data_IF_395954152048
#
_entry.id   IF_395954152048
#
_cell.length_a   1.000
_cell.length_b   1.000
_cell.length_c   1.000
_cell.angle_alpha   90.00
_cell.angle_beta   90.00
_cell.angle_gamma   90.00
#
_symmetry.space_group_name_H-M   'P 1'
#
loop_
_entity.id
_entity.type
_entity.pdbx_description
1 polymer ?
#
# COMPACT_ATOMS: atom_id res chain seq x y z
N UNK A 1 -1.47 2.42 -18.09
CA UNK A 1 -1.06 3.60 -18.84
C UNK A 1 -2.03 4.67 -17.63
N UNK A 2 -1.18 5.50 -17.10
CA UNK A 2 -2.01 6.51 -16.46
C UNK A 2 -3.05 7.33 -17.57
N UNK A 3 -3.90 8.32 -17.79
CA UNK A 3 -4.85 8.73 -18.61
C UNK A 3 -3.97 10.30 -18.56
N UNK A 4 -3.92 10.69 -19.42
CA UNK A 4 -3.23 12.15 -19.85
C UNK A 4 -4.18 13.56 -18.74
N UNK A 5 -4.89 13.32 -18.62
CA UNK A 5 -5.79 14.01 -17.16
C UNK A 5 -4.85 13.95 -15.73
N UNK A 6 -4.64 12.64 -15.74
CA UNK A 6 -4.31 12.19 -14.57
C UNK A 6 -3.15 12.70 -14.18
N UNK A 7 -1.75 13.08 -15.31
CA UNK A 7 -0.54 13.73 -15.59
C UNK A 7 -0.73 14.93 -15.73
N UNK A 8 -1.50 15.62 -16.54
CA UNK A 8 -1.87 16.47 -16.23
C UNK A 8 -1.99 17.45 -15.01
N UNK A 9 -2.99 17.20 -13.98
CA UNK A 9 -3.68 17.11 -13.16
C UNK A 9 -2.42 17.15 -11.83
N UNK A 10 -1.50 16.23 -11.93
CA UNK A 10 -0.16 15.85 -10.91
C UNK A 10 0.70 16.87 -11.13
N UNK A 11 1.05 17.37 -12.59
CA UNK A 11 2.08 18.60 -13.13
C UNK A 11 1.34 19.75 -12.40
N UNK A 12 0.07 19.77 -12.66
CA UNK A 12 -0.61 21.29 -12.35
C UNK A 12 -0.29 21.29 -10.25
N UNK A 13 -0.45 20.01 -9.47
CA UNK A 13 -0.32 20.20 -8.28
C UNK A 13 1.12 20.78 -7.90
N UNK A 14 2.52 19.73 -8.49
CA UNK A 14 3.28 19.85 -8.61
C UNK A 14 4.06 21.47 -9.05
N UNK A 15 3.35 22.28 -10.03
CA UNK A 15 3.47 23.50 -10.17
C UNK A 15 2.94 24.39 -8.86
N UNK A 16 1.72 24.47 -8.76
CA UNK A 16 1.55 25.19 -7.54
C UNK A 16 2.28 25.39 -6.42
N UNK A 17 2.38 23.84 -5.79
CA UNK A 17 3.44 23.73 -4.32
C UNK A 17 4.53 24.51 -4.97
N UNK A 18 5.05 25.03 -6.26
CA UNK A 18 6.56 25.24 -6.21
C UNK A 18 6.52 26.82 -5.91
N UNK A 19 5.27 27.42 -6.07
CA UNK A 19 4.97 28.61 -5.78
C UNK A 19 3.76 28.93 -4.98
N UNK A 20 4.65 27.90 -3.91
CA UNK A 20 3.65 27.95 -2.48
C UNK A 20 2.07 28.20 -2.63
N UNK A 21 1.64 27.43 -3.44
CA UNK A 21 0.19 27.86 -3.73
C UNK A 21 -0.60 25.89 -2.75
N UNK A 22 -1.95 26.30 -2.62
CA UNK A 22 -2.85 25.32 -2.64
C UNK A 22 -2.98 23.90 -3.43
N UNK A 23 -2.69 23.22 -3.64
CA UNK A 23 -2.62 22.12 -4.44
C UNK A 23 -4.08 22.06 -5.14
N UNK A 24 -5.33 22.37 -4.04
CA UNK A 24 -6.59 22.53 -4.61
C UNK A 24 -7.00 23.28 -5.16
N UNK A 25 -7.20 24.55 -4.68
CA UNK A 25 -7.63 25.72 -5.16
C UNK A 25 -6.91 26.89 -5.22
N UNK A 26 -5.31 26.64 -5.55
CA UNK A 26 -4.13 27.36 -5.89
C UNK A 26 -4.18 28.79 -4.84
N UNK A 27 -5.11 29.12 -3.77
CA UNK A 27 -4.55 29.87 -2.85
C UNK A 27 -3.56 30.09 -1.75
N UNK A 28 -2.49 31.12 -1.65
CA UNK A 28 -1.11 31.06 -0.89
C UNK A 28 -1.60 30.12 -0.06
N UNK A 29 -0.64 28.95 0.54
CA UNK A 29 -0.24 28.43 0.94
C UNK A 29 1.32 27.70 1.46
N UNK A 30 1.57 27.55 2.41
CA UNK A 30 2.98 27.41 2.73
C UNK A 30 3.10 25.59 3.10
N UNK A 31 1.69 24.99 2.93
CA UNK A 31 1.58 23.75 3.20
C UNK A 31 0.86 22.99 1.87
N UNK A 32 1.02 21.67 1.33
CA UNK A 32 0.31 21.27 0.30
C UNK A 32 -1.49 21.48 0.17
N UNK A 33 -2.09 21.81 1.21
CA UNK A 33 -3.43 22.47 0.92
C UNK A 33 -3.31 23.60 2.29
N UNK A 34 -4.17 24.57 1.33
CA UNK A 34 -4.79 25.67 2.68
C UNK A 34 -5.52 25.10 3.77
N UNK A 35 -5.48 26.23 4.52
CA UNK A 35 -6.11 26.17 5.83
C UNK A 35 -7.69 25.15 5.94
N UNK A 36 -8.20 26.06 4.77
CA UNK A 36 -9.95 25.83 4.30
C UNK A 36 -9.87 24.69 3.65
N UNK A 37 -9.05 24.26 2.63
CA UNK A 37 -8.74 23.22 1.69
C UNK A 37 -8.81 21.78 3.16
N UNK A 38 -7.89 21.98 3.84
CA UNK A 38 -7.54 20.86 4.61
C UNK A 38 -8.74 20.65 5.46
N UNK A 39 -9.70 21.41 6.02
CA UNK A 39 -10.82 21.61 7.07
C UNK A 39 -11.85 20.85 6.26
N UNK A 40 -12.13 21.67 4.93
CA UNK A 40 -13.04 21.01 4.29
C UNK A 40 -12.99 19.56 4.07
N UNK A 41 -11.41 19.22 3.97
CA UNK A 41 -11.49 17.72 3.46
C UNK A 41 -11.01 17.12 5.01
N UNK A 42 -11.54 17.07 5.87
CA UNK A 42 -11.72 16.86 6.97
C UNK A 42 -12.97 16.86 7.45
N UNK A 43 -14.08 17.84 7.12
CA UNK A 43 -15.33 17.64 7.54
C UNK A 43 -15.88 16.51 6.39
N UNK A 44 -15.11 16.45 5.16
CA UNK A 44 -15.52 15.50 4.51
C UNK A 44 -15.25 13.64 4.83
N UNK A 45 -14.19 13.64 5.66
CA UNK A 45 -13.75 12.65 6.18
C UNK A 45 -14.78 12.24 7.50
N UNK A 46 -15.33 13.32 8.15
CA UNK A 46 -15.86 13.10 9.50
C UNK A 46 -17.53 12.29 8.62
N UNK A 47 -17.94 13.25 7.82
CA UNK A 47 -18.99 12.98 7.09
C UNK A 47 -18.87 11.45 7.05
N UNK A 48 -18.08 10.96 5.75
CA UNK A 48 -17.52 9.46 5.46
C UNK A 48 -17.89 8.87 6.29
N UNK A 49 -17.08 8.93 7.76
CA UNK A 49 -17.40 8.17 8.83
C UNK A 49 -18.53 8.01 9.35
N UNK A 50 -19.26 8.83 9.54
CA UNK A 50 -20.32 8.86 9.97
C UNK A 50 -21.50 7.81 8.90
N UNK A 51 -21.30 8.31 7.62
CA UNK A 51 -22.38 7.71 6.62
C UNK A 51 -21.91 6.33 6.95
N UNK A 52 -20.49 5.90 6.93
CA UNK A 52 -20.27 4.51 6.73
C UNK A 52 -20.57 3.80 8.08
N UNK A 53 -20.46 4.07 9.45
CA UNK A 53 -21.44 3.80 10.83
C UNK A 53 -23.04 3.73 10.77
N UNK A 54 -23.44 4.42 10.47
CA UNK A 54 -25.15 4.57 9.84
C UNK A 54 -25.38 3.42 9.26
N UNK A 55 -24.65 3.07 8.17
CA UNK A 55 -25.12 1.94 6.93
C UNK A 55 -23.88 0.64 7.73
N UNK A 56 -23.43 0.50 9.25
CA UNK A 56 -22.77 -0.48 9.61
C UNK A 56 -21.40 -1.08 8.38
N UNK A 57 -21.20 -0.48 8.04
CA UNK A 57 -20.16 -0.31 6.93
C UNK A 57 -18.48 0.01 7.92
N UNK A 58 -17.49 -0.79 7.43
CA UNK A 58 -16.08 -0.69 7.96
C UNK A 58 -15.68 0.89 7.68
N UNK A 59 -15.12 1.54 8.54
CA UNK A 59 -14.85 2.65 8.34
C UNK A 59 -13.75 3.26 7.47
N UNK A 60 -12.63 1.76 7.16
CA UNK A 60 -11.74 1.88 6.45
C UNK A 60 -12.04 1.51 5.00
N UNK A 61 -12.23 0.36 5.01
CA UNK A 61 -12.85 -0.52 3.54
C UNK A 61 -13.93 0.37 3.25
N UNK A 62 -14.74 0.16 3.62
CA UNK A 62 -16.43 0.12 2.71
C UNK A 62 -17.14 -0.47 2.73
N UNK A 63 -16.60 -1.61 3.17
CA UNK A 63 -17.25 -3.34 2.95
C UNK A 63 -18.21 -3.70 3.99
N UNK A 64 -19.04 -4.45 3.80
CA UNK A 64 -19.78 -5.54 4.85
C UNK A 64 -20.20 -6.53 4.86
N UNK A 65 -19.35 -7.41 5.77
CA UNK A 65 -19.50 -8.53 5.48
C UNK A 65 -20.79 -9.29 6.88
N UNK A 66 -20.57 -8.96 7.80
CA UNK A 66 -21.11 -9.01 8.97
C UNK A 66 -20.74 -8.13 10.27
N UNK A 67 -20.57 -6.98 10.18
CA UNK A 67 -19.66 -5.95 11.67
C UNK A 67 -21.37 -5.27 12.46
N UNK A 68 -20.93 -6.08 13.44
CA UNK A 68 -21.55 -5.48 14.73
C UNK A 68 -20.25 -4.03 15.03
N UNK A 69 -21.14 -3.22 15.58
CA UNK A 69 -20.28 -1.88 16.60
C UNK A 69 -18.86 -1.37 16.07
N UNK A 70 -18.80 -1.09 14.87
CA UNK A 70 -17.87 -0.82 14.12
C UNK A 70 -16.69 -0.98 14.01
N UNK A 71 -16.71 -2.85 14.85
CA UNK A 71 -15.37 -3.86 15.09
C UNK A 71 -14.44 -3.65 13.49
N UNK A 72 -13.81 -3.34 13.53
CA UNK A 72 -12.86 -2.82 11.87
C UNK A 72 -12.08 -4.09 12.11
N UNK A 73 -12.04 -5.21 13.12
CA UNK A 73 -11.21 -6.48 13.35
C UNK A 73 -12.48 -7.64 12.98
N UNK A 74 -13.59 -6.91 12.43
CA UNK A 74 -14.47 -8.14 12.70
C UNK A 74 -14.74 -8.08 11.12
N UNK A 75 -14.20 -6.98 9.70
CA UNK A 75 -14.57 -7.15 8.44
C UNK A 75 -13.91 -8.48 7.88
N UNK A 76 -14.84 -9.01 7.68
CA UNK A 76 -13.90 -10.32 6.54
C UNK A 76 -13.15 -9.81 5.15
N UNK A 77 -13.67 -8.79 4.91
CA UNK A 77 -12.99 -7.98 3.82
C UNK A 77 -11.60 -7.60 4.31
N UNK A 78 -11.24 -6.85 5.52
CA UNK A 78 -9.89 -6.59 6.09
C UNK A 78 -9.31 -7.76 6.79
N UNK A 79 -9.76 -8.67 7.64
CA UNK A 79 -9.70 -9.47 8.27
C UNK A 79 -9.18 -10.68 7.28
N UNK A 80 -9.46 -11.31 6.56
CA UNK A 80 -9.43 -12.34 5.92
C UNK A 80 -9.39 -12.27 3.94
N UNK A 81 -9.24 -10.80 3.94
CA UNK A 81 -8.60 -10.52 2.88
C UNK A 81 -6.86 -10.83 3.17
N UNK A 82 -6.70 -9.71 3.96
CA UNK A 82 -5.25 -9.37 4.62
C UNK A 82 -5.11 -9.00 6.07
N UNK A 83 -4.88 -10.05 7.06
CA UNK A 83 -4.43 -9.25 8.07
C UNK A 83 -2.94 -8.78 8.43
N UNK A 84 -1.87 -8.97 7.58
CA UNK A 84 -0.82 -8.48 7.13
C UNK A 84 -0.04 -8.67 6.04
N UNK A 85 -1.08 -8.13 5.04
CA UNK A 85 0.04 -7.82 3.64
C UNK A 85 0.83 -6.94 3.62
N UNK A 86 2.03 -7.14 2.87
CA UNK A 86 3.10 -6.11 2.10
C UNK A 86 1.71 -5.23 1.10
N UNK A 87 2.16 -4.09 1.07
CA UNK A 87 1.78 -3.06 0.11
C UNK A 87 -0.06 -2.69 -0.40
N UNK A 88 0.27 -1.56 -0.40
CA UNK A 88 -0.95 -0.53 -1.14
C UNK A 88 -1.12 -1.04 -2.96
N UNK A 89 -2.97 -1.27 -2.57
CA UNK A 89 -3.71 -1.47 -4.10
C UNK A 89 -2.82 -1.87 -5.29
N UNK A 90 -2.56 -2.28 -5.41
CA UNK A 90 -1.93 -2.73 -6.72
C UNK A 90 -2.97 -3.25 -8.37
N UNK A 91 -3.30 -2.38 -9.19
CA UNK A 91 -4.36 -2.76 -10.09
C UNK A 91 -4.65 -4.20 -10.62
N UNK A 92 -3.37 -4.89 -10.47
CA UNK A 92 -3.55 -6.37 -10.79
C UNK A 92 -3.02 -7.41 -9.71
N UNK A 93 -4.19 -8.18 -9.71
CA UNK A 93 -3.91 -8.93 -8.57
C UNK A 93 -2.58 -10.42 -8.81
N UNK A 94 -2.01 -10.79 -9.84
CA UNK A 94 -1.33 -11.44 -9.88
C UNK A 94 0.10 -11.66 -9.16
N UNK A 95 0.12 -12.54 -8.08
CA UNK A 95 1.42 -13.28 -7.42
C UNK A 95 2.18 -13.66 -8.34
N UNK A 96 3.31 -13.82 -8.35
CA UNK A 96 4.22 -14.31 -9.26
C UNK A 96 5.39 -15.10 -8.86
N UNK A 97 5.84 -14.68 -7.65
CA UNK A 97 6.78 -15.86 -6.76
C UNK A 97 5.69 -16.24 -5.64
N UNK A 98 5.11 -17.12 -5.80
CA UNK A 98 4.01 -17.53 -4.52
C UNK A 98 4.71 -17.99 -3.13
N UNK A 99 6.15 -18.37 -3.47
CA UNK A 99 7.08 -19.24 -2.02
C UNK A 99 7.38 -17.70 -1.14
N UNK A 100 7.40 -16.76 -1.76
CA UNK A 100 8.04 -15.71 -0.96
C UNK A 100 6.81 -14.69 -0.29
N UNK A 101 5.69 -14.82 -0.93
CA UNK A 101 4.46 -14.21 -0.56
C UNK A 101 3.48 -15.46 0.75
N UNK A 102 3.90 -16.01 0.32
CA UNK A 102 3.43 -17.54 1.30
C UNK A 102 4.11 -17.20 3.11
N UNK A 103 5.64 -17.32 2.52
CA UNK A 103 6.48 -16.88 3.58
C UNK A 103 5.96 -15.34 4.01
N UNK A 104 5.88 -15.02 3.90
CA UNK A 104 5.50 -13.02 4.16
C UNK A 104 4.29 -13.21 4.70
N UNK A 105 3.55 -13.92 4.23
CA UNK A 105 1.88 -14.04 4.90
C UNK A 105 1.84 -14.96 6.22
N UNK A 106 2.97 -16.17 6.51
CA UNK A 106 2.86 -16.87 7.66
C UNK A 106 3.51 -15.97 9.06
N UNK A 107 4.30 -15.38 8.38
CA UNK A 107 5.27 -14.38 9.19
C UNK A 107 4.77 -12.77 9.44
N UNK A 108 3.41 -12.94 9.53
CA UNK A 108 2.46 -11.54 9.14
C UNK A 108 3.82 -10.20 9.01
N UNK A 109 4.87 -10.09 7.69
CA UNK A 109 5.35 -9.73 7.14
C UNK A 109 4.62 -8.47 6.17
N UNK A 110 5.10 -7.08 5.88
CA UNK A 110 4.71 -6.20 5.33
C UNK A 110 6.03 -6.05 4.53
N UNK A 111 5.79 -5.80 2.97
CA UNK A 111 7.17 -5.38 2.26
C UNK A 111 7.56 -4.62 2.67
N UNK A 112 7.30 -3.37 3.43
CA UNK A 112 7.75 -2.16 3.67
C UNK A 112 8.75 -2.46 5.27
N UNK A 113 8.11 -4.21 6.02
CA UNK A 113 8.70 -4.48 7.03
C UNK A 113 10.18 -5.02 6.47
N UNK A 114 9.48 -5.83 5.02
CA UNK A 114 10.95 -6.48 4.43
C UNK A 114 12.28 -5.81 4.23
N UNK A 115 11.68 -4.71 3.59
CA UNK A 115 12.81 -4.03 2.69
C UNK A 115 12.75 -2.94 3.91
N UNK A 116 12.70 -2.68 5.10
CA UNK A 116 13.44 -1.98 6.55
C UNK A 116 14.36 -2.70 6.61
N UNK A 117 14.07 -3.90 7.00
CA UNK A 117 15.07 -5.43 7.72
C UNK A 117 16.02 -5.23 6.56
N UNK A 118 15.85 -5.67 5.57
CA UNK A 118 17.49 -5.11 4.13
C UNK A 118 18.43 -4.37 3.89
N UNK A 119 16.98 -2.94 3.87
CA UNK A 119 17.82 -1.62 3.55
C UNK A 119 17.73 -1.38 2.21
N UNK A 120 16.57 -1.95 1.55
CA UNK A 120 16.28 -1.12 0.01
C UNK A 120 14.85 -0.93 0.18
N UNK A 121 14.32 -0.31 -0.95
CA UNK A 121 13.05 0.11 -1.36
C UNK A 121 11.69 -0.88 -1.34
N UNK A 122 10.94 -0.58 -0.71
CA UNK A 122 9.58 -1.11 -0.86
C UNK A 122 9.11 -1.93 -2.41
N UNK A 123 9.54 -0.62 -2.93
CA UNK A 123 9.30 -1.22 -4.68
C UNK A 123 10.14 -2.40 -4.86
N UNK A 124 11.36 -2.44 -4.66
CA UNK A 124 12.87 -3.55 -5.12
C UNK A 124 11.51 -4.86 -4.27
N UNK A 125 11.19 -4.75 -3.45
CA UNK A 125 10.24 -5.97 -2.77
C UNK A 125 9.10 -5.97 -3.58
N UNK A 126 8.23 -5.22 -3.52
CA UNK A 126 7.07 -5.31 -4.62
C UNK A 126 7.41 -6.19 -5.84
N UNK A 127 8.72 -6.14 -6.73
CA UNK A 127 8.63 -6.64 -7.47
C UNK A 127 9.62 -7.93 -7.50
N UNK A 128 9.67 -8.66 -6.33
CA UNK A 128 10.12 -9.94 -6.10
C UNK A 128 8.68 -10.43 -6.41
N UNK A 129 7.54 -9.74 -5.48
CA UNK A 129 6.73 -10.68 -5.33
C UNK A 129 5.56 -10.84 -6.57
N UNK A 130 5.46 -9.51 -7.20
CA UNK A 130 4.67 -9.50 -8.05
C UNK A 130 4.89 -9.29 -9.34
N UNK A 131 6.19 -9.16 -10.06
CA UNK A 131 7.13 -9.10 -11.43
C UNK A 131 7.80 -10.40 -11.64
N UNK A 132 8.06 -11.39 -10.61
CA UNK A 132 8.86 -12.53 -10.57
C UNK A 132 10.66 -11.64 -10.59
N UNK A 133 11.23 -10.92 -10.09
CA UNK A 133 12.50 -9.98 -10.57
C UNK A 133 13.10 -10.37 -9.28
N UNK A 134 14.39 -11.55 -9.65
CA UNK A 134 15.38 -11.85 -9.12
C UNK A 134 16.33 -11.23 -8.27
N UNK A 135 16.05 -11.14 -6.93
CA UNK A 135 17.16 -10.17 -6.03
C UNK A 135 18.78 -10.46 -6.14
N UNK A 136 19.64 -9.56 -5.79
CA UNK A 136 20.82 -9.86 -6.12
C UNK A 136 21.16 -10.91 -4.77
N UNK A 137 22.09 -11.68 -5.07
CA UNK A 137 22.58 -13.24 -4.19
C UNK A 137 22.37 -12.04 -2.65
N UNK A 138 22.82 -10.77 -2.37
CA UNK A 138 23.33 -10.82 -1.05
C UNK A 138 21.96 -10.48 -0.17
N UNK A 139 20.94 -9.70 -0.94
CA UNK A 139 19.47 -9.19 -0.77
C UNK A 139 18.43 -10.84 -0.54
N UNK A 140 19.03 -11.80 -1.01
CA UNK A 140 18.26 -12.85 -1.86
C UNK A 140 18.31 -13.58 -0.13
N UNK A 141 19.26 -13.84 0.51
CA UNK A 141 20.33 -14.21 1.44
C UNK A 141 19.80 -13.41 2.53
N UNK A 142 19.75 -12.09 2.80
CA UNK A 142 18.99 -11.37 3.49
C UNK A 142 17.69 -11.79 3.77
N UNK A 143 16.90 -11.48 2.92
CA UNK A 143 15.39 -12.01 2.81
C UNK A 143 15.39 -13.40 3.38
N UNK A 144 16.11 -14.42 2.50
CA UNK A 144 16.02 -16.38 3.34
C UNK A 144 16.23 -15.60 4.76
N UNK A 145 17.17 -15.29 5.45
CA UNK A 145 17.25 -15.09 6.63
C UNK A 145 16.22 -14.75 7.10
N UNK A 146 15.74 -13.83 7.02
CA UNK A 146 13.86 -12.73 7.52
C UNK A 146 13.44 -14.07 7.89
N UNK A 147 13.18 -14.98 6.63
CA UNK A 147 12.20 -16.23 7.10
C UNK A 147 12.50 -17.21 7.94
N UNK A 148 14.12 -17.73 8.17
CA UNK A 148 14.61 -18.70 8.64
C UNK A 148 14.34 -20.37 7.11
N UNK A 149 14.62 -19.76 5.80
CA UNK A 149 14.34 -20.50 4.66
C UNK A 149 15.99 -20.64 4.03
N UNK A 150 15.37 -21.24 2.81
CA UNK A 150 16.99 -21.52 1.56
C UNK A 150 16.55 -20.56 0.78
N UNK A 151 17.30 -20.17 0.38
CA UNK A 151 17.07 -19.05 -0.77
C UNK A 151 16.47 -19.46 -2.10
N UNK A 152 16.49 -20.86 -1.84
CA UNK A 152 16.36 -21.84 -3.31
C UNK A 152 14.97 -22.13 -3.27
N UNK A 153 14.38 -22.26 -1.47
CA UNK A 153 12.60 -22.34 -1.30
C UNK A 153 12.73 -20.74 -1.74
N UNK A 154 12.59 -19.58 -0.98
CA UNK A 154 12.24 -18.64 -0.86
C UNK A 154 12.40 -17.82 -2.62
N UNK A 155 13.12 -18.44 -3.25
CA UNK A 155 12.94 -17.83 -4.95
C UNK A 155 13.16 -18.93 -5.95
N UNK A 156 12.14 -19.79 -6.09
CA UNK A 156 12.21 -20.48 -7.25
C UNK A 156 11.98 -20.11 -8.31
N UNK A 157 12.95 -19.34 -8.58
CA UNK A 157 13.22 -19.09 -10.40
C UNK A 157 14.01 -19.87 -11.10
N UNK A 158 13.67 -20.68 -12.30
CA UNK A 158 14.30 -20.94 -13.24
C UNK A 158 15.23 -19.99 -13.96
N UNK A 159 16.08 -19.25 -13.72
CA UNK A 159 17.02 -18.65 -13.60
C UNK A 159 18.58 -18.75 -12.86
N UNK A 160 19.79 -19.59 -13.37
CA UNK A 160 20.81 -19.67 -12.50
C UNK A 160 21.40 -18.48 -11.75
N UNK A 161 21.68 -18.48 -9.99
CA UNK A 161 22.20 -17.57 -9.44
C UNK A 161 23.56 -17.37 -10.24
#
# INVERSE_FOLDING_TARGET
>A
MKSNEAIAMKKLRQYRRKNSECAQCAKPSDTYLCKECNERRGELELKRESTRLNKRLCIRCGKHPSMQDNERHLCYACNNIYPNLPIRKLRKWEVKNHELYHAMMENGCSTNKLAKYIGISERTVERWVFENVMPKEDNAREAARFFNMDVSELFTGRGKL
#
